data_IF_116908851038
#
_entry.id   IF_116908851038
#
_cell.length_a   1.000
_cell.length_b   1.000
_cell.length_c   1.000
_cell.angle_alpha   90.00
_cell.angle_beta   90.00
_cell.angle_gamma   90.00
#
_symmetry.space_group_name_H-M   'P 1'
#
loop_
_entity.id
_entity.type
_entity.pdbx_description
1 polymer ?
#
# COMPACT_ATOMS: atom_id res chain seq x y z
N UNK A 1 21.13 -6.66 21.73
CA UNK A 1 20.32 -7.57 20.67
C UNK A 1 20.87 -7.19 19.81
N UNK A 2 20.59 -8.16 18.37
CA UNK A 2 21.36 -7.70 16.59
C UNK A 2 20.23 -7.28 16.49
N UNK A 3 20.28 -6.59 15.42
CA UNK A 3 18.69 -6.00 14.42
C UNK A 3 18.27 -7.37 13.86
N UNK A 4 18.90 -8.43 13.45
CA UNK A 4 17.89 -9.62 13.02
C UNK A 4 17.22 -10.40 14.24
N UNK A 5 17.66 -10.55 15.48
CA UNK A 5 16.67 -10.94 16.34
C UNK A 5 15.66 -10.18 17.08
N UNK A 6 15.57 -8.69 16.69
CA UNK A 6 14.90 -8.06 17.26
C UNK A 6 13.65 -7.76 15.74
N UNK A 7 13.67 -7.89 14.93
CA UNK A 7 13.10 -7.87 13.79
C UNK A 7 12.74 -9.56 13.63
N UNK A 8 12.62 -10.67 14.03
CA UNK A 8 12.61 -11.44 14.08
C UNK A 8 11.13 -11.52 15.19
N UNK A 9 11.76 -11.07 16.43
CA UNK A 9 10.38 -11.07 17.85
C UNK A 9 9.57 -10.35 17.07
N UNK A 10 9.49 -9.25 16.20
CA UNK A 10 8.72 -8.04 15.60
C UNK A 10 7.52 -8.98 15.16
N UNK A 11 8.25 -9.83 13.78
CA UNK A 11 7.26 -10.82 12.91
C UNK A 11 6.72 -11.87 13.29
N UNK A 12 7.50 -12.44 14.74
CA UNK A 12 6.35 -13.57 15.20
C UNK A 12 5.59 -12.37 16.33
N UNK A 13 6.40 -11.60 16.90
CA UNK A 13 4.62 -11.35 17.92
C UNK A 13 3.65 -10.85 17.16
N UNK A 14 3.66 -9.83 15.79
CA UNK A 14 2.68 -9.87 15.11
C UNK A 14 1.58 -10.41 14.62
N UNK A 15 0.48 -10.14 15.14
CA UNK A 15 -0.69 -10.93 14.43
C UNK A 15 -2.57 -10.62 14.08
N UNK A 16 -2.82 -10.60 13.89
CA UNK A 16 -4.26 -9.94 13.67
C UNK A 16 -5.11 -9.99 14.55
N UNK A 17 -5.36 -9.07 15.41
CA UNK A 17 -5.73 -8.76 16.85
C UNK A 17 -7.48 -8.42 16.00
N UNK A 18 -8.07 -9.23 16.94
CA UNK A 18 -9.72 -8.96 16.60
C UNK A 18 -10.48 -7.82 17.43
N UNK A 19 -9.71 -7.88 18.93
CA UNK A 19 -10.40 -7.10 20.00
C UNK A 19 -9.02 -6.24 20.84
N UNK A 20 -9.80 -5.29 20.54
CA UNK A 20 -8.50 -4.32 21.53
C UNK A 20 -9.73 -3.43 22.88
N UNK A 21 -8.47 -3.21 23.68
CA UNK A 21 -8.80 -2.83 25.12
C UNK A 21 -9.74 -1.08 24.33
N UNK A 22 -10.24 -0.21 24.91
CA UNK A 22 -11.12 0.85 24.60
C UNK A 22 -10.46 1.77 25.85
N UNK A 23 -10.26 1.41 26.55
CA UNK A 23 -10.28 2.10 28.07
C UNK A 23 -8.30 2.16 27.82
N UNK A 24 -7.73 1.35 27.21
CA UNK A 24 -6.27 1.41 27.91
C UNK A 24 -5.80 2.69 27.60
N UNK A 25 -4.65 3.20 27.70
CA UNK A 25 -3.72 4.53 26.99
C UNK A 25 -3.56 4.30 25.71
N UNK A 26 -3.35 4.67 24.97
CA UNK A 26 -3.35 4.61 23.25
C UNK A 26 -2.60 5.75 22.66
N UNK A 27 -1.11 6.01 22.66
CA UNK A 27 -0.10 7.02 22.16
C UNK A 27 -0.83 6.79 20.61
N UNK A 28 -1.34 8.36 20.27
CA UNK A 28 -1.67 8.33 19.15
C UNK A 28 -0.70 8.79 17.29
N UNK A 29 0.70 9.41 17.93
CA UNK A 29 1.49 9.28 17.88
C UNK A 29 2.49 8.33 17.52
N UNK A 30 2.48 7.00 18.10
CA UNK A 30 3.21 5.83 17.57
C UNK A 30 2.42 5.34 16.08
N UNK A 31 0.94 5.50 15.70
CA UNK A 31 0.66 5.65 14.02
C UNK A 31 0.83 6.56 13.58
N UNK A 32 1.35 8.03 14.15
CA UNK A 32 1.94 8.84 13.02
C UNK A 32 3.49 8.17 12.78
N UNK A 33 4.66 8.17 13.88
CA UNK A 33 5.66 7.51 13.49
C UNK A 33 5.40 6.02 12.95
N UNK A 34 4.53 5.63 12.55
CA UNK A 34 4.58 4.19 12.11
C UNK A 34 4.08 4.60 10.65
N UNK A 35 3.25 5.08 10.37
CA UNK A 35 3.13 5.99 9.12
C UNK A 35 4.02 6.64 7.97
N UNK A 36 4.90 7.15 8.74
CA UNK A 36 6.42 7.71 8.46
C UNK A 36 7.26 7.06 7.93
N UNK A 37 7.33 5.41 8.70
CA UNK A 37 8.12 4.60 8.39
C UNK A 37 7.32 3.56 7.13
N UNK A 38 6.28 3.33 6.78
CA UNK A 38 5.48 3.06 5.79
C UNK A 38 5.67 3.91 4.85
N UNK A 39 5.46 5.26 4.56
CA UNK A 39 5.81 5.79 3.40
C UNK A 39 7.09 5.55 2.79
N UNK A 40 8.50 5.12 3.36
CA UNK A 40 10.02 4.53 3.12
C UNK A 40 9.68 3.35 2.48
N UNK A 41 8.53 2.86 2.41
CA UNK A 41 8.76 1.04 1.99
C UNK A 41 8.55 1.29 0.43
N UNK A 42 9.42 0.37 -0.12
CA UNK A 42 9.60 0.04 -1.90
C UNK A 42 8.12 -0.10 -2.53
N UNK A 43 8.65 0.81 -3.78
CA UNK A 43 7.01 1.22 -4.99
C UNK A 43 7.77 0.88 -6.24
N UNK A 44 6.64 0.98 -6.87
CA UNK A 44 7.07 0.86 -8.26
C UNK A 44 7.49 2.14 -8.77
N UNK A 45 8.12 2.30 -9.24
CA UNK A 45 8.71 3.60 -10.23
C UNK A 45 8.70 4.73 -9.02
N UNK A 46 9.28 4.54 -7.95
CA UNK A 46 8.77 5.51 -7.18
C UNK A 46 8.01 6.51 -7.01
N UNK A 47 6.42 5.91 -7.51
CA UNK A 47 6.04 6.92 -7.94
C UNK A 47 4.60 7.07 -6.40
N UNK A 48 5.23 6.07 -5.48
CA UNK A 48 4.32 6.43 -4.19
C UNK A 48 2.67 6.84 -4.11
N UNK A 49 2.15 5.99 -5.11
CA UNK A 49 0.79 6.18 -5.15
C UNK A 49 -0.07 4.89 -4.31
N UNK A 50 0.24 5.61 -3.07
CA UNK A 50 -0.67 5.19 -2.02
C UNK A 50 -1.18 6.32 -1.30
N UNK A 51 -1.80 6.20 -0.12
CA UNK A 51 -2.58 7.51 0.57
C UNK A 51 -2.92 6.73 2.15
N UNK A 52 -3.10 7.65 3.17
CA UNK A 52 -3.00 6.74 4.28
C UNK A 52 -4.31 7.89 4.76
N UNK A 53 -5.29 7.35 5.45
CA UNK A 53 -6.39 8.50 6.07
C UNK A 53 -6.42 7.63 7.13
N UNK A 54 -6.41 8.70 8.35
CA UNK A 54 -6.36 8.14 10.19
C UNK A 54 -7.58 8.74 10.23
N UNK A 55 -8.62 7.82 10.62
CA UNK A 55 -9.71 8.11 11.50
C UNK A 55 -9.67 7.90 13.13
N UNK A 56 -9.96 8.97 13.87
CA UNK A 56 -9.41 9.06 14.75
C UNK A 56 -10.90 9.43 15.82
N UNK A 57 -11.78 10.30 15.08
CA UNK A 57 -12.89 10.42 16.08
C UNK A 57 -13.68 9.84 16.23
N UNK A 58 -14.45 9.61 17.39
CA UNK A 58 -15.37 8.38 17.61
C UNK A 58 -16.28 7.65 16.62
N UNK A 59 -16.45 9.41 15.91
CA UNK A 59 -18.11 9.52 15.49
C UNK A 59 -17.86 8.67 13.74
N UNK A 60 -16.38 9.09 13.17
CA UNK A 60 -16.20 8.72 12.32
C UNK A 60 -15.54 7.24 12.30
N UNK A 61 -14.93 6.85 13.06
CA UNK A 61 -14.79 5.22 13.66
C UNK A 61 -16.12 4.22 13.93
N UNK A 62 -16.70 5.46 14.03
CA UNK A 62 -18.22 4.01 14.29
C UNK A 62 -18.67 3.92 12.82
N UNK A 63 -18.66 4.77 12.33
CA UNK A 63 -19.11 4.91 10.57
C UNK A 63 -18.89 4.43 9.70
N UNK A 64 -17.31 4.10 9.73
CA UNK A 64 -16.29 3.38 9.22
C UNK A 64 -16.52 2.04 9.70
N UNK A 65 -16.31 1.50 11.26
CA UNK A 65 -16.88 0.08 11.81
C UNK A 65 -17.86 -0.23 10.82
N UNK A 66 -19.04 0.41 10.85
CA UNK A 66 -20.39 0.09 10.24
C UNK A 66 -20.27 -0.52 8.64
N UNK A 67 -19.38 0.67 8.01
CA UNK A 67 -19.17 0.40 6.50
C UNK A 67 -18.10 -1.04 6.42
N UNK A 68 -17.33 -1.21 7.61
CA UNK A 68 -16.08 -2.55 7.58
C UNK A 68 -17.47 -3.79 7.79
N UNK A 69 -18.03 -3.87 7.78
CA UNK A 69 -19.97 -4.49 7.98
C UNK A 69 -19.81 -5.29 9.55
N UNK A 70 -19.21 -4.11 10.52
CA UNK A 70 -19.50 -4.03 12.16
C UNK A 70 -18.65 -5.11 12.47
N UNK A 71 -17.23 -5.75 11.70
CA UNK A 71 -16.03 -6.63 12.70
C UNK A 71 -15.81 -6.25 13.64
N UNK A 72 -15.44 -6.74 14.60
CA UNK A 72 -15.03 -6.69 15.87
C UNK A 72 -13.71 -5.80 15.95
N UNK A 73 -13.12 -6.48 15.06
CA UNK A 73 -11.46 -5.50 14.94
C UNK A 73 -11.89 -3.88 14.53
N UNK A 74 -12.94 -3.44 13.85
CA UNK A 74 -13.20 -2.37 13.65
C UNK A 74 -13.77 -1.74 14.55
N UNK A 75 -15.30 -1.96 15.49
CA UNK A 75 -15.82 -1.68 16.33
C UNK A 75 -14.73 -1.13 17.76
N UNK A 76 -13.93 -2.34 18.17
CA UNK A 76 -13.23 -1.93 19.05
C UNK A 76 -11.95 -1.29 18.98
N UNK A 77 -11.70 -1.18 17.57
CA UNK A 77 -10.25 0.01 17.41
C UNK A 77 -10.51 1.07 18.13
N UNK A 78 -8.81 1.64 19.05
CA UNK A 78 -8.97 2.71 19.10
C UNK A 78 -8.27 4.20 18.00
N UNK A 79 -7.38 3.59 17.18
CA UNK A 79 -7.83 4.24 15.45
C UNK A 79 -8.00 3.38 14.66
N UNK A 80 -8.62 3.51 13.44
CA UNK A 80 -8.66 3.12 11.92
C UNK A 80 -7.54 3.55 10.59
N UNK A 81 -6.67 3.05 9.90
CA UNK A 81 -5.68 3.84 9.02
C UNK A 81 -6.23 3.14 7.97
N UNK A 82 -7.31 3.87 6.97
CA UNK A 82 -7.63 3.45 5.75
C UNK A 82 -6.60 3.57 4.42
N UNK A 83 -6.00 2.52 4.05
CA UNK A 83 -4.67 2.49 2.92
C UNK A 83 -5.56 2.25 1.98
N UNK A 84 -5.19 3.86 1.16
CA UNK A 84 -5.64 4.03 -0.35
C UNK A 84 -4.81 3.75 -1.40
N UNK A 85 -5.29 3.41 -2.45
CA UNK A 85 -4.64 3.20 -3.89
C UNK A 85 -4.74 4.20 -4.79
N UNK A 86 -3.71 5.79 -5.00
CA UNK A 86 -3.99 6.76 -5.78
C UNK A 86 -3.01 6.61 -7.12
N UNK A 87 -3.54 5.80 -7.84
CA UNK A 87 -2.94 5.63 -9.33
C UNK A 87 -3.85 7.10 -10.16
N UNK A 88 -4.89 7.71 -9.72
CA UNK A 88 -5.07 9.08 -9.87
C UNK A 88 -4.00 10.13 -10.15
N UNK A 89 -2.81 9.57 -8.82
CA UNK A 89 -2.06 10.67 -8.65
C UNK A 89 -0.37 10.42 -9.79
N UNK A 90 -0.35 9.60 -10.45
CA UNK A 90 0.89 8.89 -11.26
C UNK A 90 1.16 10.15 -12.11
N UNK A 91 0.55 11.27 -12.75
CA UNK A 91 1.23 12.43 -13.42
C UNK A 91 1.99 13.72 -12.81
N UNK A 92 1.26 13.96 -11.33
CA UNK A 92 1.51 14.81 -10.56
C UNK A 92 2.93 14.24 -9.84
N UNK A 93 2.84 13.27 -9.29
CA UNK A 93 4.10 12.33 -8.82
C UNK A 93 5.42 11.90 -9.98
N UNK A 94 5.13 11.78 -10.97
CA UNK A 94 5.81 11.64 -11.75
C UNK A 94 6.68 12.87 -12.60
N UNK A 95 5.99 14.21 -12.69
CA UNK A 95 6.20 15.10 -12.81
C UNK A 95 7.40 15.37 -11.87
N UNK A 96 6.80 15.48 -10.25
CA UNK A 96 7.60 15.97 -9.34
C UNK A 96 8.71 15.33 -8.71
N UNK A 97 8.66 13.69 -9.48
CA UNK A 97 10.09 13.08 -9.73
C UNK A 97 10.98 13.78 -10.55
N UNK A 98 10.59 13.62 -11.29
CA UNK A 98 11.43 14.37 -12.99
C UNK A 98 11.81 15.82 -12.66
N UNK A 99 11.07 16.43 -12.21
CA UNK A 99 12.01 18.10 -12.06
C UNK A 99 13.08 17.72 -10.59
N UNK A 100 13.09 16.60 -9.77
CA UNK A 100 13.83 16.91 -8.64
C UNK A 100 14.99 16.27 -9.24
N UNK A 101 14.83 15.02 -10.40
CA UNK A 101 15.80 14.40 -10.82
C UNK A 101 16.65 15.80 -11.70
N UNK A 102 16.07 16.37 -12.62
CA UNK A 102 16.62 17.08 -13.56
C UNK A 102 17.74 18.50 -12.34
N UNK A 103 16.78 18.60 -11.21
CA UNK A 103 17.61 19.18 -10.56
C UNK A 103 19.08 18.92 -10.03
N UNK A 104 19.26 17.50 -9.83
CA UNK A 104 19.89 16.87 -9.39
C UNK A 104 21.41 16.46 -10.07
N UNK A 105 21.01 16.27 -11.40
CA UNK A 105 21.75 16.33 -12.51
C UNK A 105 22.62 16.84 -12.82
N UNK A 106 23.84 16.23 -13.03
CA UNK A 106 25.14 17.48 -13.71
C UNK A 106 24.95 17.84 -15.00
N UNK A 107 25.29 18.63 -15.16
CA UNK A 107 25.90 18.98 -16.85
C UNK A 107 27.21 18.69 -17.10
N UNK A 108 27.59 18.11 -18.55
CA UNK A 108 26.23 17.52 -18.99
C UNK A 108 25.76 16.30 -18.64
N UNK A 109 24.48 16.11 -19.00
CA UNK A 109 23.68 14.98 -18.44
C UNK A 109 24.46 13.75 -18.94
N UNK A 110 24.78 12.35 -18.11
CA UNK A 110 24.87 11.22 -18.53
C UNK A 110 23.87 10.05 -19.40
N UNK A 111 24.67 9.22 -19.66
CA UNK A 111 23.57 8.36 -20.44
C UNK A 111 22.63 7.56 -19.69
N UNK A 112 23.34 7.57 -18.00
CA UNK A 112 22.02 6.94 -17.13
C UNK A 112 20.93 7.99 -17.00
N UNK A 113 21.18 9.39 -16.72
CA UNK A 113 20.16 10.62 -16.41
C UNK A 113 19.60 10.73 -17.82
N UNK A 114 19.85 10.30 -19.14
CA UNK A 114 19.19 10.59 -20.09
C UNK A 114 17.98 9.23 -20.02
N UNK A 115 18.31 8.10 -19.70
CA UNK A 115 17.68 7.10 -19.42
C UNK A 115 16.67 7.66 -18.80
N UNK A 116 17.23 7.45 -17.43
CA UNK A 116 16.52 7.77 -16.12
C UNK A 116 14.93 9.07 -16.88
N UNK A 117 15.17 9.79 -17.54
CA UNK A 117 14.40 11.09 -17.76
C UNK A 117 13.65 9.94 -18.54
N UNK A 118 13.52 9.95 -19.79
CA UNK A 118 13.37 9.14 -21.10
C UNK A 118 12.40 7.26 -20.23
N UNK A 119 12.42 7.21 -19.18
CA UNK A 119 11.89 6.49 -18.35
C UNK A 119 10.73 7.13 -18.22
N UNK A 120 10.54 8.04 -17.16
CA UNK A 120 9.53 9.50 -16.49
C UNK A 120 8.53 9.58 -17.90
N UNK A 121 9.30 10.47 -18.66
CA UNK A 121 8.71 10.88 -19.64
C UNK A 121 7.64 10.20 -20.77
N UNK A 122 8.53 8.99 -21.04
CA UNK A 122 7.81 8.15 -22.36
C UNK A 122 7.50 7.13 -21.60
N UNK A 123 7.77 5.72 -20.39
CA UNK A 123 7.44 4.22 -20.20
C UNK A 123 5.90 4.78 -18.90
N UNK A 124 6.23 5.58 -17.53
CA UNK A 124 5.64 5.82 -17.06
C UNK A 124 3.92 5.96 -17.78
N UNK A 125 3.69 7.47 -18.34
CA UNK A 125 2.82 7.87 -19.59
C UNK A 125 2.25 6.39 -20.01
N UNK A 126 2.90 5.72 -20.83
CA UNK A 126 2.47 4.67 -21.42
C UNK A 126 1.64 3.54 -20.48
N UNK A 127 2.37 3.53 -19.62
CA UNK A 127 1.92 2.37 -18.59
C UNK A 127 0.46 2.88 -17.57
N UNK A 128 0.52 4.36 -17.30
CA UNK A 128 -0.36 4.64 -16.39
C UNK A 128 -1.59 5.39 -17.49
N UNK A 129 -1.43 5.78 -18.47
CA UNK A 129 -2.57 6.37 -19.16
C UNK A 129 -3.35 5.36 -19.52
N UNK A 130 -4.66 5.81 -19.60
CA UNK A 130 -5.98 4.60 -19.83
C UNK A 130 -7.20 5.61 -20.46
N UNK A 131 -7.83 5.20 -21.37
CA UNK A 131 -8.67 5.78 -21.88
C UNK A 131 -10.06 4.54 -21.79
N UNK A 132 -11.18 5.76 -22.22
CA UNK A 132 -12.26 4.85 -21.71
C UNK A 132 -12.91 3.66 -23.05
N UNK A 133 -11.88 4.21 -24.00
CA UNK A 133 -12.49 3.10 -25.30
C UNK A 133 -11.28 2.19 -25.40
N UNK A 134 -10.43 1.92 -24.84
CA UNK A 134 -9.39 0.77 -24.91
C UNK A 134 -8.10 0.87 -25.58
N UNK A 135 -8.30 2.08 -26.56
CA UNK A 135 -7.12 2.73 -27.44
C UNK A 135 -5.81 2.17 -26.88
N UNK A 136 -5.48 2.52 -25.67
CA UNK A 136 -4.16 2.59 -25.66
C UNK A 136 -4.42 1.50 -24.89
N UNK A 137 -5.06 0.22 -24.35
CA UNK A 137 -4.83 -1.43 -23.94
C UNK A 137 -4.39 -2.08 -25.61
N UNK A 138 -5.16 -1.92 -26.84
CA UNK A 138 -4.67 -1.94 -28.10
C UNK A 138 -3.18 -1.87 -28.95
N UNK A 139 -2.94 -0.40 -28.39
CA UNK A 139 -1.42 -0.08 -28.82
C UNK A 139 -0.33 -0.73 -27.84
N UNK A 140 -0.87 -0.87 -26.48
CA UNK A 140 0.24 -1.62 -25.97
C UNK A 140 0.51 -2.93 -26.27
N UNK A 141 -0.84 -3.81 -26.83
CA UNK A 141 -0.84 -4.91 -26.97
C UNK A 141 -0.07 -5.14 -28.29
N UNK A 142 -0.24 -4.16 -28.83
CA UNK A 142 0.67 -3.98 -29.95
C UNK A 142 2.66 -3.83 -29.92
N UNK A 143 2.45 -3.03 -29.29
CA UNK A 143 3.71 -2.70 -28.86
C UNK A 143 4.59 -3.93 -28.20
N UNK A 144 3.32 -4.36 -27.06
CA UNK A 144 4.63 -5.58 -26.17
C UNK A 144 4.90 -6.80 -27.42
N UNK A 145 3.67 -6.82 -28.34
CA UNK A 145 3.79 -7.84 -29.18
C UNK A 145 5.00 -7.81 -30.10
N UNK A 146 5.46 -6.86 -30.71
CA UNK A 146 6.59 -6.76 -31.47
C UNK A 146 8.13 -6.31 -30.57
N UNK A 147 7.66 -6.13 -29.09
CA UNK A 147 9.01 -6.29 -28.45
C UNK A 147 9.01 -7.15 -28.03
N UNK A 148 8.18 -7.98 -27.75
CA UNK A 148 8.87 -9.58 -27.01
C UNK A 148 9.48 -10.60 -28.30
N UNK A 149 8.77 -10.14 -29.11
CA UNK A 149 9.69 -10.42 -30.73
C UNK A 149 11.29 -10.62 -30.85
N UNK A 150 11.81 -9.69 -30.04
CA UNK A 150 13.05 -9.21 -30.10
C UNK A 150 13.67 -9.50 -28.59
N UNK A 151 13.00 -10.07 -27.53
CA UNK A 151 13.81 -10.68 -26.55
C UNK A 151 12.76 -10.43 -25.30
N UNK A 152 12.85 -10.79 -24.37
CA UNK A 152 12.33 -10.80 -23.36
C UNK A 152 11.58 -9.19 -22.57
N UNK A 153 10.31 -8.98 -22.71
CA UNK A 153 9.43 -7.58 -22.26
C UNK A 153 8.38 -8.13 -21.52
N UNK A 154 8.12 -7.28 -20.57
CA UNK A 154 7.05 -7.10 -19.43
C UNK A 154 5.89 -7.09 -21.02
N UNK A 155 4.72 -7.91 -20.26
CA UNK A 155 3.64 -7.94 -20.76
C UNK A 155 2.20 -7.20 -20.34
N UNK A 156 2.59 -6.35 -19.96
CA UNK A 156 1.58 -5.64 -19.10
C UNK A 156 0.63 -4.61 -20.26
N UNK A 157 -0.43 -5.38 -20.68
CA UNK A 157 -1.14 -4.56 -21.53
C UNK A 157 -2.33 -3.48 -21.26
N UNK A 158 -2.50 -4.38 -20.23
CA UNK A 158 -4.45 -3.54 -19.54
C UNK A 158 -4.26 -2.63 -18.65
N UNK A 159 -5.18 -2.20 -17.70
CA UNK A 159 -5.61 -1.17 -16.96
C UNK A 159 -5.33 -2.53 -15.63
N UNK A 160 -5.75 -3.52 -15.73
CA UNK A 160 -5.80 -4.59 -14.49
C UNK A 160 -4.51 -4.37 -13.70
N UNK A 161 -3.53 -4.56 -15.21
CA UNK A 161 -1.46 -4.57 -14.71
C UNK A 161 -1.34 -3.24 -13.60
N UNK A 162 -1.70 -1.78 -14.22
CA UNK A 162 -1.66 -0.56 -13.56
C UNK A 162 -2.21 -0.71 -11.72
N UNK A 163 -3.41 -1.23 -11.98
CA UNK A 163 -3.79 -1.29 -10.67
C UNK A 163 -3.14 -2.29 -9.52
N UNK A 164 -3.04 -3.51 -10.38
CA UNK A 164 -2.11 -4.31 -9.70
C UNK A 164 -0.91 -3.71 -8.68
N UNK A 165 -0.20 -3.24 -9.70
CA UNK A 165 0.70 -2.75 -9.25
C UNK A 165 0.85 -1.58 -8.00
N UNK A 166 -0.62 -0.73 -8.29
CA UNK A 166 -0.61 0.06 -6.95
C UNK A 166 -1.15 -0.22 -5.87
N UNK A 167 -1.58 -1.42 -5.80
CA UNK A 167 -2.16 -2.68 -4.88
C UNK A 167 -0.85 -3.22 -4.05
N UNK A 168 -0.17 -3.17 -5.14
CA UNK A 168 1.12 -4.38 -4.53
C UNK A 168 2.31 -3.16 -3.63
N UNK A 169 2.17 -2.11 -4.63
CA UNK A 169 2.88 -0.61 -3.39
C UNK A 169 2.00 -0.36 -2.39
N UNK A 170 0.62 -0.25 -2.39
CA UNK A 170 -0.17 -0.02 -1.34
C UNK A 170 -0.19 -0.97 0.11
N UNK A 171 0.46 -2.02 -0.73
CA UNK A 171 0.50 -3.60 0.49
C UNK A 171 1.80 -3.81 0.84
N UNK A 172 2.61 -3.39 0.32
CA UNK A 172 4.11 -3.09 1.06
C UNK A 172 4.14 -1.86 2.07
N UNK A 173 3.83 -1.00 1.71
CA UNK A 173 3.47 0.05 2.49
C UNK A 173 3.09 -0.19 4.50
N UNK A 174 1.81 -0.88 3.99
CA UNK A 174 0.92 -1.63 4.97
C UNK A 174 1.46 -2.37 6.00
N UNK A 175 2.53 -3.47 5.24
CA UNK A 175 3.13 -4.06 6.04
C UNK A 175 3.69 -3.74 6.73
N UNK A 176 4.65 -2.56 6.36
CA UNK A 176 5.38 -1.66 7.50
C UNK A 176 5.14 -1.39 8.22
N UNK A 177 4.06 -0.26 8.08
CA UNK A 177 3.32 0.09 8.74
C UNK A 177 2.28 -0.99 10.17
N UNK A 178 2.09 -2.02 9.93
CA UNK A 178 1.77 -3.18 10.47
C UNK A 178 2.70 -3.64 12.03
N UNK A 179 4.20 -3.73 10.78
CA UNK A 179 5.38 -4.08 11.39
C UNK A 179 5.75 -3.25 12.84
N UNK A 180 5.60 -2.03 11.96
CA UNK A 180 5.96 -0.25 12.70
C UNK A 180 5.12 -0.34 14.20
N UNK A 181 3.58 -0.98 13.84
CA UNK A 181 2.94 -0.76 15.01
C UNK A 181 3.28 -1.91 16.14
N UNK A 182 3.75 -2.87 15.40
CA UNK A 182 3.91 -3.81 16.13
C UNK A 182 5.06 -3.71 17.53
N UNK A 183 6.22 -2.78 16.86
CA UNK A 183 7.38 -2.34 17.36
C UNK A 183 6.78 -1.48 18.70
N UNK A 184 5.91 -0.26 17.96
CA UNK A 184 5.48 0.52 19.23
C UNK A 184 4.79 0.20 20.49
N UNK A 185 4.50 -1.46 20.37
CA UNK A 185 4.11 -2.15 21.28
C UNK A 185 2.20 -2.03 21.21
N UNK A 186 1.73 -1.68 19.63
CA UNK A 186 0.37 -2.26 19.61
C UNK A 186 0.26 -2.70 18.68
N UNK A 187 -1.10 -3.71 19.02
CA UNK A 187 -1.62 -4.31 17.72
C UNK A 187 -2.23 -3.86 16.22
N UNK A 188 -2.40 -4.81 15.33
CA UNK A 188 -2.69 -4.22 14.34
C UNK A 188 -3.95 -5.32 13.33
N UNK A 189 -4.84 -4.99 12.78
CA UNK A 189 -5.71 -5.90 12.28
C UNK A 189 -6.30 -5.53 11.09
N UNK A 190 -5.77 -6.21 9.73
CA UNK A 190 -5.98 -5.67 8.11
C UNK A 190 -7.36 -6.10 7.74
N UNK A 191 -8.22 -5.40 7.06
CA UNK A 191 -9.50 -5.99 6.92
C UNK A 191 -9.58 -5.30 5.30
N UNK A 192 -10.26 -6.58 4.60
CA UNK A 192 -10.58 -6.30 3.09
C UNK A 192 -12.29 -6.04 2.91
N UNK A 193 -12.95 -6.38 3.98
CA UNK A 193 -14.11 -6.91 4.17
C UNK A 193 -14.75 -5.45 4.10
N UNK A 194 -14.93 -4.85 3.48
CA UNK A 194 -15.49 -3.16 3.60
C UNK A 194 -16.56 -2.90 2.27
N UNK A 195 -17.59 -1.86 2.66
CA UNK A 195 -18.39 -1.17 0.77
C UNK A 195 -17.62 -0.17 0.99
N UNK A 196 -17.02 -0.57 -0.46
CA UNK A 196 -15.62 0.48 -0.77
C UNK A 196 -16.06 1.57 -1.03
N UNK A 197 -17.57 1.48 -1.94
CA UNK A 197 -18.24 2.89 -2.22
C UNK A 197 -18.88 3.48 -1.37
N UNK A 198 -19.32 3.11 -0.12
CA UNK A 198 -19.58 4.17 0.58
C UNK A 198 -18.46 4.39 1.28
N UNK A 199 -17.54 3.78 1.91
CA UNK A 199 -16.33 4.47 1.94
C UNK A 199 -15.75 5.39 1.15
N UNK A 200 -15.42 5.32 0.48
CA UNK A 200 -14.84 6.20 -1.00
C UNK A 200 -15.67 7.83 -0.31
N UNK A 201 -16.99 7.69 -0.34
CA UNK A 201 -17.55 8.56 -0.29
C UNK A 201 -17.54 9.57 0.86
N UNK A 202 -17.27 8.58 2.13
CA UNK A 202 -17.31 9.55 3.51
C UNK A 202 -15.85 10.05 3.71
N UNK A 203 -14.90 9.32 2.66
CA UNK A 203 -13.62 10.03 2.82
C UNK A 203 -13.69 11.12 1.34
N UNK A 204 -14.51 11.83 0.71
CA UNK A 204 -14.23 12.60 -0.19
C UNK A 204 -12.95 12.38 -1.13
N UNK A 205 -12.84 10.24 -1.34
CA UNK A 205 -11.95 10.02 -2.15
C UNK A 205 -12.46 10.29 -3.48
N UNK A 206 -11.32 10.90 -4.52
CA UNK A 206 -11.70 10.67 -5.97
C UNK A 206 -12.08 9.13 -6.66
N UNK A 207 -13.06 9.19 -7.85
CA UNK A 207 -13.64 8.29 -8.25
C UNK A 207 -12.46 7.26 -8.69
N UNK A 208 -11.41 7.77 -9.05
CA UNK A 208 -10.04 6.63 -9.72
C UNK A 208 -9.47 6.14 -8.51
N UNK A 209 -9.73 6.85 -7.09
CA UNK A 209 -8.61 5.98 -5.87
C UNK A 209 -9.57 4.81 -5.80
N UNK A 210 -8.80 4.24 -4.95
CA UNK A 210 -9.47 2.63 -4.59
C UNK A 210 -8.64 2.55 -3.21
N UNK A 211 -9.27 1.66 -2.31
CA UNK A 211 -9.15 1.08 -0.43
C UNK A 211 -8.45 -0.03 -1.31
N UNK A 212 -7.26 -0.14 -0.90
CA UNK A 212 -6.34 -1.49 -0.61
C UNK A 212 -6.95 -2.40 0.28
N UNK A 213 -7.00 -1.57 2.07
CA UNK A 213 -7.48 -2.01 2.96
C UNK A 213 -7.69 -1.39 4.07
N UNK A 214 -8.28 -1.70 5.06
CA UNK A 214 -8.21 -0.81 6.62
C UNK A 214 -7.92 -1.24 7.36
N UNK A 215 -6.92 -0.88 8.38
CA UNK A 215 -6.67 -1.41 9.32
C UNK A 215 -6.49 -0.88 10.97
N UNK A 216 -7.31 -1.66 11.58
CA UNK A 216 -7.56 -1.21 13.00
C UNK A 216 -6.43 -1.41 13.70
N UNK A 217 -6.12 -0.71 14.28
CA UNK A 217 -4.96 -0.41 15.70
C UNK A 217 -5.41 0.02 17.01
N UNK A 218 -4.44 -0.97 17.75
CA UNK A 218 -4.79 -0.38 19.17
C UNK A 218 -4.28 -1.56 20.22
N UNK A 219 -4.63 -1.47 21.79
CA UNK A 219 -3.99 -1.81 22.55
C UNK A 219 -4.68 -3.50 22.81
N UNK A 220 -4.03 -4.46 22.63
CA UNK A 220 -4.45 -5.85 22.32
C UNK A 220 -5.38 -6.23 23.56
N UNK A 221 -6.56 -6.89 23.37
CA UNK A 221 -7.18 -7.48 24.57
C UNK A 221 -6.94 -8.93 24.71
N UNK A 222 -6.48 -9.60 25.34
CA UNK A 222 -5.85 -11.70 25.07
C UNK A 222 -6.70 -12.36 24.42
N UNK A 223 -8.07 -11.77 24.41
CA UNK A 223 -9.10 -12.80 23.50
C UNK A 223 -9.38 -12.38 22.28
N UNK A 224 -8.55 -10.85 21.45
CA UNK A 224 -8.47 -10.87 20.44
C UNK A 224 -7.96 -11.26 19.46
N UNK A 225 -6.88 -12.43 19.63
CA UNK A 225 -6.33 -13.40 19.30
C UNK A 225 -6.92 -14.72 18.92
N UNK A 226 -7.86 -15.37 17.70
CA UNK A 226 -8.89 -16.38 17.99
C UNK A 226 -8.01 -17.29 17.80
N UNK A 227 -7.18 -17.52 17.24
CA UNK A 227 -6.48 -19.45 17.01
C UNK A 227 -5.24 -18.92 17.15
N UNK A 228 -4.67 -20.50 17.29
CA UNK A 228 -2.90 -20.22 17.20
C UNK A 228 -2.96 -20.17 15.35
N UNK A 229 -1.41 -19.71 15.29
CA UNK A 229 -0.74 -19.52 13.95
C UNK A 229 -0.59 -21.14 13.30
N UNK A 230 -1.43 -21.40 11.94
CA UNK A 230 -0.94 -22.11 11.09
C UNK A 230 -0.48 -21.06 9.95
N UNK A 231 0.53 -21.96 9.74
CA UNK A 231 1.46 -21.83 8.36
C UNK A 231 1.48 -23.28 7.30
N UNK A 232 1.78 -22.94 6.22
CA UNK A 232 2.16 -24.35 5.94
C UNK A 232 3.56 -24.66 5.72
N UNK A 233 4.01 -25.91 5.72
CA UNK A 233 5.43 -25.89 5.98
C UNK A 233 6.07 -25.19 4.73
N UNK A 234 7.63 -25.01 4.74
CA UNK A 234 8.28 -24.04 4.19
C UNK A 234 8.92 -24.68 2.95
N UNK A 235 8.32 -25.92 2.75
CA UNK A 235 9.29 -26.61 1.91
C UNK A 235 8.14 -26.49 0.76
N UNK A 236 6.88 -26.24 1.22
CA UNK A 236 5.39 -26.71 -0.29
C UNK A 236 5.73 -24.77 -0.62
N UNK A 237 6.57 -23.72 0.05
CA UNK A 237 6.44 -22.77 -0.53
C UNK A 237 7.61 -21.97 -0.72
N UNK A 238 8.81 -22.53 -0.19
CA UNK A 238 10.11 -21.75 -0.28
C UNK A 238 10.68 -22.97 -1.68
N UNK A 239 11.04 -22.76 -2.96
CA UNK A 239 11.39 -23.40 -3.65
C UNK A 239 12.81 -23.10 -4.24
N UNK A 240 14.01 -23.71 -4.25
CA UNK A 240 15.13 -22.87 -4.59
C UNK A 240 15.33 -24.16 -5.93
N UNK A 241 15.77 -23.01 -7.16
CA UNK A 241 16.07 -23.34 -8.44
C UNK A 241 17.70 -23.10 -8.69
#
# INVERSE_FOLDING_TARGET
>A
MNAATTFDEIVRARRAVRKYDTKAPFDADAVQRSLERAVLAPNSSNLQTWGFHRIRSEDMRREVARLCMNQSAARTAQELVVVTCRADKWKDHSKRILDQMRASFSDPLTKRDKRAIEYYERNIPLLYTNDPFGFMTLLRRIIVFFMALKGPFPRWTDRAHSRIITHKSAALAAQTFMLSMQAEGYATCPMEGFDEKRLKKLLGLPRRAEINMVIATGVALPEGVYSERFRFPNTEIIVAH
#
